data_IF_373774918371
#
_entry.id   IF_373774918371
#
_cell.length_a   1.000
_cell.length_b   1.000
_cell.length_c   1.000
_cell.angle_alpha   90.00
_cell.angle_beta   90.00
_cell.angle_gamma   90.00
#
_symmetry.space_group_name_H-M   'P 1'
#
loop_
_entity.id
_entity.type
_entity.pdbx_description
1 polymer ?
#
# COMPACT_ATOMS: atom_id res chain seq x y z
N UNK A 1 37.05 -41.75 -32.76
CA UNK A 1 36.47 -40.76 -33.01
C UNK A 1 34.48 -40.32 -31.95
N UNK A 2 34.96 -39.92 -31.21
CA UNK A 2 33.90 -39.62 -29.84
C UNK A 2 32.98 -38.52 -30.32
N UNK A 3 31.95 -38.74 -30.73
CA UNK A 3 31.15 -37.57 -31.11
C UNK A 3 30.61 -36.51 -29.27
N UNK A 4 31.23 -35.69 -28.84
CA UNK A 4 30.21 -35.03 -28.26
C UNK A 4 29.36 -33.53 -28.29
N UNK A 5 27.94 -34.96 -28.45
CA UNK A 5 26.59 -33.64 -27.91
C UNK A 5 26.91 -32.68 -26.51
N UNK A 6 27.13 -31.71 -27.88
CA UNK A 6 26.64 -30.38 -27.04
C UNK A 6 25.24 -30.15 -26.70
N UNK A 7 24.83 -30.41 -25.96
CA UNK A 7 23.54 -29.79 -25.51
C UNK A 7 23.58 -28.41 -24.99
N UNK A 8 23.08 -27.45 -25.97
CA UNK A 8 22.90 -26.42 -25.61
C UNK A 8 21.71 -25.92 -25.26
N UNK A 9 21.97 -25.98 -24.21
CA UNK A 9 20.70 -25.46 -22.53
C UNK A 9 20.95 -24.02 -22.94
N UNK A 10 19.47 -23.62 -23.76
CA UNK A 10 19.22 -21.83 -24.05
C UNK A 10 19.51 -21.24 -22.60
N UNK A 11 20.25 -20.08 -22.17
CA UNK A 11 20.38 -19.25 -20.86
C UNK A 11 18.90 -19.06 -20.54
N UNK A 12 18.04 -19.33 -21.18
CA UNK A 12 16.76 -18.72 -20.69
C UNK A 12 15.92 -19.64 -19.29
N UNK A 13 16.54 -20.94 -19.51
CA UNK A 13 16.05 -21.96 -18.64
C UNK A 13 16.05 -21.58 -17.17
N UNK A 14 17.03 -20.82 -17.08
CA UNK A 14 18.30 -20.40 -15.13
C UNK A 14 16.67 -19.04 -15.28
N UNK A 15 16.80 -18.19 -16.02
CA UNK A 15 15.96 -17.63 -15.61
C UNK A 15 14.69 -17.04 -15.48
N UNK A 16 14.15 -17.83 -16.47
CA UNK A 16 12.28 -18.74 -15.60
C UNK A 16 12.52 -18.92 -14.40
N UNK A 17 13.35 -20.38 -14.16
CA UNK A 17 13.37 -21.16 -13.02
C UNK A 17 13.69 -19.88 -12.07
N UNK A 18 14.04 -19.26 -11.62
CA UNK A 18 14.38 -18.22 -10.66
C UNK A 18 13.44 -17.06 -10.44
N UNK A 19 12.58 -16.53 -11.96
CA UNK A 19 11.51 -16.25 -11.38
C UNK A 19 10.45 -16.19 -10.83
N UNK A 20 10.69 -17.96 -11.45
CA UNK A 20 9.29 -18.50 -10.46
C UNK A 20 9.63 -19.00 -8.60
N UNK A 21 10.95 -19.03 -8.45
CA UNK A 21 11.35 -19.28 -7.58
C UNK A 21 11.35 -18.42 -6.26
N UNK A 22 11.75 -16.93 -7.41
CA UNK A 22 11.56 -15.78 -6.47
C UNK A 22 10.18 -15.23 -5.92
N UNK A 23 9.09 -15.68 -6.95
CA UNK A 23 7.25 -15.69 -7.17
C UNK A 23 6.91 -16.47 -6.22
N UNK A 24 7.31 -17.96 -5.77
CA UNK A 24 7.06 -18.93 -5.03
C UNK A 24 7.65 -18.22 -3.42
N UNK A 25 8.71 -17.29 -3.20
CA UNK A 25 9.23 -17.01 -2.34
C UNK A 25 8.50 -15.87 -1.55
N UNK A 26 8.11 -14.79 -2.46
CA UNK A 26 6.91 -13.75 -2.44
C UNK A 26 5.62 -13.85 -2.01
N UNK A 27 5.22 -15.33 -2.67
CA UNK A 27 4.27 -16.10 -2.30
C UNK A 27 4.31 -16.41 -0.74
N UNK A 28 5.02 -17.56 -0.49
CA UNK A 28 5.55 -18.21 0.88
C UNK A 28 5.82 -17.61 1.93
N UNK A 29 6.67 -16.56 2.06
CA UNK A 29 8.22 -16.29 2.88
C UNK A 29 7.57 -14.53 3.10
N UNK A 30 6.86 -13.98 2.04
CA UNK A 30 7.56 -12.72 2.23
C UNK A 30 6.18 -12.06 3.25
N UNK A 31 6.84 -11.19 4.19
CA UNK A 31 5.47 -10.05 5.17
C UNK A 31 5.73 -8.78 4.65
N UNK A 32 4.91 -7.75 4.59
CA UNK A 32 4.50 -6.84 4.27
C UNK A 32 5.29 -6.13 5.46
N UNK A 33 6.25 -5.09 5.35
CA UNK A 33 6.69 -4.49 6.22
C UNK A 33 5.89 -3.26 6.70
N UNK A 34 5.81 -3.13 7.95
CA UNK A 34 5.02 -1.76 8.49
C UNK A 34 6.11 -0.65 8.29
N UNK A 35 5.46 0.21 7.78
CA UNK A 35 6.28 1.59 7.62
C UNK A 35 6.21 2.73 8.49
N UNK A 36 6.61 3.49 9.42
CA UNK A 36 6.58 4.40 10.05
C UNK A 36 6.99 5.81 9.47
N UNK A 37 6.42 6.43 9.56
CA UNK A 37 6.65 7.77 9.49
C UNK A 37 7.64 8.12 9.94
N UNK A 38 8.73 9.37 9.45
CA UNK A 38 10.10 9.23 9.94
C UNK A 38 9.59 11.41 9.92
N UNK A 39 9.22 11.61 10.84
CA UNK A 39 8.73 12.76 10.95
C UNK A 39 9.27 13.88 11.16
N UNK A 40 10.63 13.82 11.00
CA UNK A 40 12.05 14.54 10.58
C UNK A 40 11.97 14.41 9.09
N UNK A 41 12.04 13.34 8.38
CA UNK A 41 12.28 13.19 6.97
C UNK A 41 11.38 14.39 6.10
N UNK A 42 12.61 15.34 5.32
CA UNK A 42 11.76 16.37 4.56
C UNK A 42 11.01 15.66 3.60
N UNK A 43 9.93 14.87 3.73
CA UNK A 43 9.62 13.88 2.58
C UNK A 43 8.46 14.31 1.35
N UNK A 44 7.99 15.79 1.99
CA UNK A 44 7.21 16.30 0.87
C UNK A 44 7.07 16.71 -0.30
N UNK A 45 8.69 17.70 -0.36
CA UNK A 45 9.14 18.31 -1.60
C UNK A 45 8.98 16.98 -2.99
N UNK A 46 10.13 16.03 -2.31
CA UNK A 46 11.13 15.32 -3.21
C UNK A 46 9.52 14.51 -4.32
N UNK A 47 8.47 14.64 -4.13
CA UNK A 47 7.52 13.98 -5.15
C UNK A 47 6.84 14.80 -5.87
N UNK A 48 6.65 16.34 -5.57
CA UNK A 48 5.41 17.32 -5.97
C UNK A 48 6.92 17.84 -7.10
N UNK A 49 6.04 18.03 -8.26
CA UNK A 49 6.97 18.51 -9.65
C UNK A 49 7.25 19.89 -9.00
N UNK A 50 7.51 21.06 -10.16
CA UNK A 50 7.78 22.30 -9.51
C UNK A 50 6.82 23.09 -9.86
N UNK A 51 5.76 22.65 -10.57
CA UNK A 51 4.61 23.60 -10.99
C UNK A 51 3.83 23.29 -8.81
N UNK A 52 3.64 22.35 -8.97
CA UNK A 52 3.19 21.82 -7.08
C UNK A 52 4.02 22.94 -6.04
N UNK A 53 5.48 22.29 -6.63
CA UNK A 53 6.04 23.17 -5.33
C UNK A 53 5.87 24.46 -5.30
N UNK A 54 5.77 25.71 -6.94
CA UNK A 54 5.52 26.66 -6.95
C UNK A 54 4.44 27.48 -5.95
N UNK A 55 3.19 26.63 -6.47
CA UNK A 55 1.74 26.61 -5.81
C UNK A 55 1.61 26.88 -4.65
N UNK A 56 2.44 25.70 -3.92
CA UNK A 56 2.82 25.71 -2.59
C UNK A 56 3.21 26.76 -1.82
N UNK A 57 4.26 27.44 -2.54
CA UNK A 57 4.97 28.46 -2.15
C UNK A 57 4.71 30.08 -2.38
N UNK A 58 3.72 30.08 -3.46
CA UNK A 58 3.28 31.18 -3.95
C UNK A 58 1.84 31.25 -3.21
N UNK A 59 0.92 30.13 -3.04
CA UNK A 59 0.30 31.08 -2.47
C UNK A 59 0.17 30.30 -0.95
N UNK A 60 -0.52 31.57 0.04
CA UNK A 60 0.10 31.32 1.74
C UNK A 60 -1.38 30.27 2.07
N UNK A 61 -2.48 30.00 0.97
CA UNK A 61 -2.99 29.15 1.60
C UNK A 61 -3.16 27.57 0.53
N UNK A 62 -2.14 27.92 -0.07
CA UNK A 62 -2.43 26.74 -0.78
C UNK A 62 -1.70 25.28 0.32
N UNK A 63 -2.62 24.24 0.27
CA UNK A 63 -2.86 22.82 1.34
C UNK A 63 -2.24 21.35 0.84
N UNK A 64 -1.76 20.88 1.58
CA UNK A 64 -0.90 19.56 1.15
C UNK A 64 -2.51 18.37 1.69
N UNK A 65 -2.53 17.61 0.84
CA UNK A 65 -3.33 16.39 1.57
C UNK A 65 -3.16 16.24 2.78
N UNK A 66 -1.51 16.30 3.40
CA UNK A 66 -1.34 15.43 4.63
C UNK A 66 -1.78 16.92 5.42
N UNK A 67 -1.70 18.20 5.78
CA UNK A 67 -2.51 19.22 6.14
C UNK A 67 -4.47 19.11 6.44
N UNK A 68 -4.65 18.11 5.66
CA UNK A 68 -6.03 17.92 5.40
C UNK A 68 -6.74 17.96 7.02
N UNK A 69 -5.77 17.10 8.19
CA UNK A 69 -6.79 16.80 9.16
C UNK A 69 -6.44 18.14 10.43
N UNK A 70 -5.77 18.73 10.06
CA UNK A 70 -5.53 20.20 10.95
C UNK A 70 -6.77 21.40 10.67
N UNK A 71 -7.79 20.45 9.61
CA UNK A 71 -8.58 21.84 9.11
C UNK A 71 -10.28 21.24 9.76
N UNK A 72 -10.61 21.38 10.79
CA UNK A 72 -11.91 20.88 11.54
C UNK A 72 -13.11 21.17 10.64
N UNK A 73 -13.01 22.13 9.81
CA UNK A 73 -14.46 21.99 8.96
C UNK A 73 -14.34 21.64 7.39
N UNK A 74 -13.21 21.33 7.13
CA UNK A 74 -12.64 20.98 6.24
C UNK A 74 -13.35 18.87 6.64
N UNK A 75 -12.66 18.43 7.50
CA UNK A 75 -13.02 17.31 8.04
C UNK A 75 -14.23 17.28 8.55
N UNK A 76 -15.11 17.94 8.82
CA UNK A 76 -16.52 18.31 9.31
C UNK A 76 -17.28 17.74 7.61
N UNK A 77 -16.90 19.10 6.56
CA UNK A 77 -17.86 18.82 5.76
C UNK A 77 -17.73 17.39 4.62
N UNK A 78 -16.02 17.00 4.94
CA UNK A 78 -15.78 15.33 4.33
C UNK A 78 -16.53 14.34 5.63
N UNK A 79 -16.56 14.48 6.78
CA UNK A 79 -17.42 13.18 7.07
C UNK A 79 -18.95 13.55 7.02
N UNK A 80 -19.29 14.71 6.83
CA UNK A 80 -20.87 14.82 6.08
C UNK A 80 -21.38 14.65 4.66
N UNK A 81 -20.33 14.40 3.73
CA UNK A 81 -20.02 13.81 2.40
C UNK A 81 -21.11 12.91 2.30
N UNK A 82 -21.93 13.09 1.06
CA UNK A 82 -22.77 12.12 0.31
C UNK A 82 -22.29 10.66 0.51
N UNK A 83 -20.72 10.96 -0.21
CA UNK A 83 -20.11 9.46 -0.33
C UNK A 83 -19.62 8.51 0.55
N UNK A 84 -19.14 9.34 2.06
CA UNK A 84 -18.62 9.04 3.29
C UNK A 84 -20.01 8.29 3.67
N UNK A 85 -21.26 8.70 3.96
CA UNK A 85 -22.80 8.13 3.93
C UNK A 85 -22.52 6.83 3.51
N UNK A 86 -22.93 6.92 2.03
CA UNK A 86 -22.87 5.58 1.30
C UNK A 86 -21.88 4.68 1.53
N UNK A 87 -20.50 4.76 1.79
CA UNK A 87 -19.10 3.98 1.77
C UNK A 87 -19.67 3.50 3.20
N UNK A 88 -19.89 4.16 4.41
CA UNK A 88 -20.08 3.52 5.74
C UNK A 88 -21.33 2.66 5.64
N UNK A 89 -22.30 2.91 4.88
CA UNK A 89 -23.50 1.91 5.25
C UNK A 89 -23.32 0.74 4.02
N UNK A 90 -22.57 0.67 3.18
CA UNK A 90 -21.82 -0.67 2.14
C UNK A 90 -21.27 -1.06 3.20
N UNK A 91 -20.00 -0.30 3.66
CA UNK A 91 -18.81 -1.45 4.76
C UNK A 91 -19.91 -2.25 6.04
N UNK A 92 -20.68 -1.42 6.37
CA UNK A 92 -21.66 -1.65 7.26
C UNK A 92 -22.23 -2.98 6.87
N UNK A 93 -23.09 -2.59 5.73
CA UNK A 93 -23.74 -4.18 5.48
C UNK A 93 -22.83 -5.18 4.85
N UNK A 94 -21.20 -5.19 4.42
CA UNK A 94 -20.48 -6.47 4.28
C UNK A 94 -20.26 -7.03 5.85
N UNK A 95 -19.99 -6.00 6.52
CA UNK A 95 -19.72 -6.29 8.26
C UNK A 95 -18.37 -6.55 8.04
N UNK A 96 -17.41 -6.40 7.06
CA UNK A 96 -16.29 -6.45 6.94
C UNK A 96 -14.99 -5.67 8.44
N UNK A 97 -14.59 -6.90 9.04
CA UNK A 97 -13.49 -6.52 10.61
C UNK A 97 -12.40 -5.94 10.31
N UNK A 98 -11.72 -5.78 8.85
CA UNK A 98 -10.92 -5.23 8.71
C UNK A 98 -10.72 -4.69 6.89
N UNK A 99 -10.55 -3.32 6.64
CA UNK A 99 -10.42 -2.87 5.61
C UNK A 99 -8.67 -2.84 4.89
N UNK A 100 -8.26 -3.61 4.22
CA UNK A 100 -7.10 -3.06 3.64
C UNK A 100 -7.03 -2.11 2.03
N UNK A 101 -6.51 -1.31 2.06
CA UNK A 101 -6.78 -0.30 1.33
C UNK A 101 -5.15 -0.38 0.21
N UNK A 102 -5.42 -0.66 -0.83
CA UNK A 102 -4.29 -0.36 -1.84
C UNK A 102 -3.65 0.83 -2.64
N UNK A 103 -2.60 1.30 -1.57
CA UNK A 103 -2.03 2.68 -1.94
C UNK A 103 -1.17 3.14 -2.87
N UNK A 104 -1.16 3.55 -3.32
CA UNK A 104 -0.08 3.94 -4.86
C UNK A 104 0.59 5.41 -4.52
N UNK A 105 -0.31 6.19 -3.81
CA UNK A 105 0.26 7.13 -3.73
C UNK A 105 -0.60 8.70 -4.83
N UNK A 106 -0.97 7.97 -5.98
CA UNK A 106 -2.03 8.77 -6.81
C UNK A 106 -3.38 9.51 -5.73
N UNK A 107 -3.38 10.37 -6.69
CA UNK A 107 -4.59 10.87 -5.99
C UNK A 107 -5.90 10.34 -5.97
N UNK A 108 -6.12 9.23 -6.84
CA UNK A 108 -7.17 8.15 -6.29
C UNK A 108 -7.29 7.61 -5.44
N UNK A 109 -6.32 6.98 -4.70
CA UNK A 109 -6.10 6.05 -3.78
C UNK A 109 -5.65 7.19 -2.26
N UNK A 110 -5.31 8.36 -2.59
CA UNK A 110 -5.29 9.30 -1.50
C UNK A 110 -6.93 9.63 -0.85
N UNK A 111 -7.57 9.90 -2.03
CA UNK A 111 -8.89 10.29 -2.23
C UNK A 111 -9.43 8.98 -1.41
N UNK A 112 -9.29 8.19 -2.11
CA UNK A 112 -9.82 6.19 -1.11
C UNK A 112 -9.59 6.38 0.00
N UNK A 113 -8.17 6.78 0.39
CA UNK A 113 -7.91 6.69 2.10
C UNK A 113 -8.52 7.80 2.47
N UNK A 114 -8.90 9.21 2.24
CA UNK A 114 -9.32 9.92 2.92
C UNK A 114 -10.88 9.71 3.65
N UNK A 115 -11.76 9.05 2.33
CA UNK A 115 -12.85 8.46 2.92
C UNK A 115 -13.40 7.18 3.39
N UNK A 116 -12.39 6.75 3.47
CA UNK A 116 -12.83 5.32 4.16
C UNK A 116 -11.86 5.75 5.95
N UNK A 117 -11.16 7.02 5.90
CA UNK A 117 -10.94 7.43 7.23
C UNK A 117 -11.99 8.35 7.77
N UNK A 118 -12.33 9.37 7.19
CA UNK A 118 -13.91 9.82 7.42
C UNK A 118 -15.15 8.72 7.30
N UNK A 119 -15.03 7.85 7.12
CA UNK A 119 -16.38 7.04 7.26
C UNK A 119 -16.00 5.75 8.88
N UNK A 120 -14.62 5.53 8.81
CA UNK A 120 -14.24 4.85 10.14
C UNK A 120 -14.50 5.86 11.44
N UNK A 121 -14.63 7.43 11.39
CA UNK A 121 -14.62 8.34 12.04
C UNK A 121 -16.24 8.79 12.13
N UNK A 122 -17.07 8.94 11.34
CA UNK A 122 -18.33 8.72 11.06
C UNK A 122 -18.98 8.09 11.91
N UNK A 123 -19.90 8.39 13.07
CA UNK A 123 -20.59 7.27 13.46
C UNK A 123 -20.70 6.15 13.20
N UNK A 124 -20.54 4.87 13.83
CA UNK A 124 -20.99 3.55 13.19
C UNK A 124 -20.23 2.52 12.83
N UNK A 125 -19.09 2.74 11.53
CA UNK A 125 -18.52 1.90 10.87
C UNK A 125 -16.85 1.19 12.14
N UNK A 126 -17.47 0.30 12.70
CA UNK A 126 -16.49 -0.67 14.03
C UNK A 126 -15.96 -1.46 12.76
N UNK A 127 -14.63 -0.84 11.88
CA UNK A 127 -13.57 -1.71 11.08
C UNK A 127 -12.52 -1.23 11.59
N UNK A 128 -11.67 -2.09 11.74
CA UNK A 128 -9.99 -2.00 11.17
C UNK A 128 -9.37 -1.21 9.66
N UNK A 129 -8.93 -0.13 9.29
CA UNK A 129 -8.28 0.76 8.19
C UNK A 129 -7.02 0.74 8.21
N UNK A 130 -6.28 -0.28 7.26
CA UNK A 130 -4.81 -0.29 6.79
C UNK A 130 -4.50 0.35 5.67
N UNK A 131 -3.09 0.55 4.84
CA UNK A 131 -2.82 1.00 4.13
C UNK A 131 -2.03 -0.18 3.59
N UNK A 132 -1.73 -0.67 2.36
CA UNK A 132 -0.70 -1.12 1.90
C UNK A 132 -0.19 -1.24 0.36
N UNK A 133 1.14 -0.18 0.38
CA UNK A 133 2.00 0.21 -0.74
C UNK A 133 2.45 -1.33 -1.58
N UNK A 134 2.35 -1.93 -2.27
CA UNK A 134 3.20 -2.52 -3.36
C UNK A 134 4.55 -1.71 -4.45
N UNK A 135 5.60 -1.63 -3.85
CA UNK A 135 6.16 -1.25 -4.75
C UNK A 135 7.23 -2.10 -5.15
N UNK A 136 7.86 -1.50 -6.67
CA UNK A 136 8.53 -2.73 -7.38
C UNK A 136 10.17 -2.14 -8.07
N UNK A 137 10.58 -2.53 -8.30
CA UNK A 137 11.88 -1.95 -8.37
C UNK A 137 12.22 -1.12 -9.20
N UNK A 138 13.46 0.11 -8.42
CA UNK A 138 13.17 1.83 -8.40
C UNK A 138 12.02 2.82 -8.34
N UNK A 139 11.25 2.15 -8.06
CA UNK A 139 10.07 3.34 -7.47
C UNK A 139 10.34 2.84 -5.90
N UNK A 140 10.12 3.95 -4.94
CA UNK A 140 10.42 3.95 -3.86
C UNK A 140 10.06 5.57 -3.05
N UNK A 141 10.43 6.90 -3.94
CA UNK A 141 10.65 7.97 -3.09
C UNK A 141 9.13 8.13 -2.53
N UNK A 142 7.81 7.71 -3.26
CA UNK A 142 6.86 7.81 -3.14
C UNK A 142 6.49 7.42 -1.66
N UNK A 143 7.12 6.00 -1.04
CA UNK A 143 6.97 5.73 0.47
C UNK A 143 6.60 6.35 1.48
N UNK A 144 8.07 7.81 1.64
CA UNK A 144 7.88 8.67 2.99
C UNK A 144 6.86 9.16 2.96
N UNK A 145 5.99 10.14 1.64
CA UNK A 145 4.94 10.69 1.55
C UNK A 145 3.74 10.06 2.12
N UNK A 146 3.66 9.03 1.83
CA UNK A 146 2.57 8.12 2.13
C UNK A 146 2.78 7.86 3.78
N UNK A 147 3.94 7.53 4.13
CA UNK A 147 3.66 7.16 5.31
C UNK A 147 3.45 8.16 6.15
N UNK A 148 3.93 9.44 5.56
CA UNK A 148 3.81 10.94 6.82
C UNK A 148 1.76 10.78 6.41
N UNK A 149 1.10 10.58 5.42
CA UNK A 149 0.01 10.83 5.26
C UNK A 149 -1.09 9.85 5.85
N UNK A 150 -0.47 8.37 6.05
CA UNK A 150 -1.16 7.56 6.62
C UNK A 150 -0.46 7.99 8.25
N UNK A 151 0.09 7.91 8.41
CA UNK A 151 0.51 8.43 10.04
C UNK A 151 -0.50 9.68 10.80
N UNK A 152 -0.51 10.66 9.77
CA UNK A 152 -1.59 11.62 10.32
C UNK A 152 -2.94 11.51 10.33
N UNK A 153 -3.71 10.35 9.82
CA UNK A 153 -4.90 9.98 9.74
C UNK A 153 -5.04 9.12 10.89
N UNK A 154 -3.81 8.46 11.47
CA UNK A 154 -3.64 6.87 12.35
C UNK A 154 -4.06 5.70 11.37
N UNK A 155 -3.43 5.63 10.38
CA UNK A 155 -3.59 4.60 9.77
C UNK A 155 -2.18 3.96 9.39
N UNK A 156 -2.18 2.63 9.84
CA UNK A 156 -1.44 1.92 9.48
C UNK A 156 -1.06 1.79 7.97
N UNK A 157 0.59 2.31 7.89
CA UNK A 157 0.82 1.93 6.09
C UNK A 157 2.24 0.60 6.01
N UNK A 158 1.15 -0.17 5.57
CA UNK A 158 2.64 -1.12 5.24
C UNK A 158 3.13 -1.24 3.88
N UNK A 159 4.11 -1.82 3.53
CA UNK A 159 4.88 -1.86 2.08
C UNK A 159 5.37 -3.06 2.36
N UNK A 160 5.24 -3.65 0.57
CA UNK A 160 5.55 -4.77 0.51
C UNK A 160 6.60 -4.43 -0.70
N UNK A 161 7.65 -4.68 -1.28
CA UNK A 161 8.61 -4.67 -1.81
C UNK A 161 8.58 -5.69 -3.26
N UNK A 162 8.10 -5.56 -4.19
CA UNK A 162 7.90 -7.05 -4.89
C UNK A 162 9.23 -6.97 -5.77
N UNK A 163 10.20 -7.93 -5.26
CA UNK A 163 11.72 -8.01 -6.20
C UNK A 163 11.35 -8.25 -7.61
N UNK A 164 10.28 -8.74 -8.26
CA UNK A 164 9.53 -9.27 -9.62
C UNK A 164 10.23 -7.87 -10.96
N UNK A 165 10.71 -7.96 -11.36
CA UNK A 165 11.12 -7.31 -12.63
C UNK A 165 10.16 -7.38 -13.64
N UNK A 166 8.93 -6.19 -14.21
CA UNK A 166 8.20 -6.46 -15.45
C UNK A 166 8.81 -6.78 -16.70
N UNK A 167 8.32 -7.49 -17.10
CA UNK A 167 9.02 -7.97 -18.57
C UNK A 167 9.25 -6.73 -19.80
N UNK A 168 9.75 -6.62 -20.40
CA UNK A 168 9.87 -5.60 -21.51
C UNK A 168 10.84 -5.79 -22.56
N UNK A 169 10.31 -5.03 -23.64
CA UNK A 169 11.01 -5.61 -24.90
C UNK A 169 12.71 -5.57 -24.41
N UNK A 170 13.73 -6.66 -25.06
CA UNK A 170 14.69 -6.76 -24.55
C UNK A 170 15.49 -7.09 -23.71
N UNK A 171 14.02 -6.89 -22.10
CA UNK A 171 14.63 -7.58 -20.88
C UNK A 171 14.85 -8.69 -20.88
N UNK A 172 15.60 -9.73 -20.15
CA UNK A 172 15.46 -11.06 -20.06
C UNK A 172 15.10 -11.53 -18.57
N UNK A 173 13.58 -11.52 -18.28
CA UNK A 173 12.96 -11.70 -17.25
C UNK A 173 12.74 -13.09 -16.36
N UNK A 174 13.20 -13.23 -17.76
CA UNK A 174 12.16 -15.03 -17.60
C UNK A 174 10.51 -15.33 -17.67
N UNK A 175 9.90 -13.81 -17.67
CA UNK A 175 8.45 -14.53 -17.64
C UNK A 175 7.72 -14.00 -18.72
N UNK A 176 7.01 -14.27 -19.57
CA UNK A 176 6.13 -13.78 -20.49
C UNK A 176 5.51 -12.50 -19.73
N UNK A 177 4.41 -11.41 -20.06
CA UNK A 177 3.92 -10.65 -19.81
C UNK A 177 2.26 -11.20 -19.09
N UNK A 178 1.44 -12.21 -19.17
CA UNK A 178 0.58 -12.64 -19.07
C UNK A 178 1.37 -13.55 -17.53
N UNK A 179 2.34 -14.70 -17.40
CA UNK A 179 2.92 -14.74 -16.49
C UNK A 179 3.17 -13.80 -15.21
N UNK A 180 3.80 -12.88 -15.77
CA UNK A 180 3.81 -11.35 -14.72
C UNK A 180 3.00 -10.71 -14.22
N UNK A 181 1.55 -10.69 -15.05
CA UNK A 181 0.16 -10.19 -14.47
C UNK A 181 0.20 -11.08 -13.80
N UNK A 182 -0.34 -12.05 -13.71
CA UNK A 182 -1.21 -12.98 -12.71
C UNK A 182 0.14 -13.34 -11.17
N UNK A 183 1.32 -13.43 -11.82
CA UNK A 183 2.36 -13.56 -10.88
C UNK A 183 1.80 -12.26 -9.70
N UNK A 184 1.94 -11.50 -10.16
CA UNK A 184 1.83 -9.72 -8.99
C UNK A 184 0.68 -9.82 -8.81
N UNK A 185 -0.65 -10.31 -9.58
CA UNK A 185 -2.08 -10.45 -8.84
C UNK A 185 -1.79 -10.95 -7.63
N UNK A 186 -1.38 -12.55 -7.76
CA UNK A 186 -1.54 -13.40 -6.63
C UNK A 186 -0.67 -12.91 -5.36
N UNK A 187 0.59 -12.03 -5.71
CA UNK A 187 1.38 -11.58 -4.79
C UNK A 187 0.16 -10.69 -4.06
N UNK A 188 0.04 -9.83 -4.65
CA UNK A 188 -1.00 -8.68 -4.19
C UNK A 188 -2.30 -9.10 -3.16
N UNK A 189 -2.93 -10.39 -4.02
CA UNK A 189 -4.04 -10.60 -2.91
C UNK A 189 -3.61 -11.20 -1.56
N UNK A 190 -2.24 -11.94 -1.75
CA UNK A 190 -1.64 -12.74 -0.49
C UNK A 190 -1.22 -11.52 0.64
N UNK A 191 -1.14 -10.48 -0.06
CA UNK A 191 -0.33 -9.73 0.50
C UNK A 191 -1.80 -8.76 1.68
N UNK A 192 -2.40 -8.63 1.50
CA UNK A 192 -3.97 -7.67 1.24
C UNK A 192 -4.42 -8.91 2.62
N UNK A 193 -4.39 -10.42 2.39
CA UNK A 193 -4.72 -11.41 3.42
C UNK A 193 -4.17 -10.94 4.57
N UNK A 194 -2.49 -11.33 4.45
CA UNK A 194 -1.45 -10.91 5.68
C UNK A 194 -1.74 -9.58 6.31
N UNK A 195 -2.10 -8.66 5.34
CA UNK A 195 -2.42 -7.31 6.93
C UNK A 195 -3.72 -7.33 7.17
N UNK A 196 -4.36 -8.11 6.34
CA UNK A 196 -5.53 -7.99 7.34
C UNK A 196 -5.84 -8.97 8.38
N UNK A 197 -5.00 -10.42 8.08
CA UNK A 197 -4.59 -10.95 9.75
C UNK A 197 -3.67 -10.30 10.63
N UNK A 198 -2.73 -9.70 10.50
CA UNK A 198 -2.06 -8.62 11.11
C UNK A 198 -2.85 -7.55 12.55
N UNK A 199 -3.58 -6.93 11.16
CA UNK A 199 -4.27 -6.30 11.91
C UNK A 199 -5.67 -6.54 12.27
N UNK A 200 -6.33 -7.65 12.00
CA UNK A 200 -6.81 -7.96 13.28
C UNK A 200 -6.60 -8.53 14.25
N UNK A 201 -5.61 -9.68 14.05
CA UNK A 201 -5.01 -10.18 15.32
C UNK A 201 -4.32 -8.90 16.50
N UNK A 202 -4.47 -7.88 16.15
CA UNK A 202 -3.81 -6.84 17.51
C UNK A 202 -5.21 -6.48 17.84
N UNK A 203 -6.39 -6.25 18.23
CA UNK A 203 -7.81 -6.19 18.60
C UNK A 203 -7.75 -7.06 19.73
N UNK A 204 -7.37 -7.96 19.84
CA UNK A 204 -7.55 -9.71 20.76
C UNK A 204 -6.89 -9.09 22.15
N UNK A 205 -6.12 -8.22 22.55
CA UNK A 205 -4.64 -8.50 23.26
C UNK A 205 -5.21 -7.30 24.55
N UNK A 206 -6.49 -6.75 24.90
CA UNK A 206 -6.12 -4.98 25.46
C UNK A 206 -7.28 -5.64 26.58
N UNK A 207 -7.39 -6.77 27.07
CA UNK A 207 -8.29 -7.06 27.94
C UNK A 207 -7.95 -8.14 29.25
N UNK A 208 -6.90 -7.52 30.04
CA UNK A 208 -6.73 -8.27 31.03
C UNK A 208 -5.05 -7.33 32.37
N UNK A 209 -6.17 -6.11 32.30
CA UNK A 209 -5.40 -5.74 33.91
C UNK A 209 -6.13 -5.00 35.11
N UNK A 210 -7.70 -5.97 35.25
CA UNK A 210 -8.22 -5.65 36.13
C UNK A 210 -7.87 -6.40 37.31
N UNK A 211 -7.24 -5.83 38.39
CA UNK A 211 -6.62 -6.75 39.98
C UNK A 211 -5.94 -6.04 40.52
N UNK A 212 -7.40 -4.93 41.36
CA UNK A 212 -6.67 -4.32 42.73
C UNK A 212 -6.57 -6.06 43.82
N UNK A 213 -6.69 -5.13 45.02
CA UNK A 213 -7.09 -4.69 45.90
C UNK A 213 -6.21 -3.20 46.32
#
# INVERSE_FOLDING_TARGET
>A
PAARQADGKLPGGDLRQRALEQLEQALHADVPELLRADETAPCHREVLDADCLRALESHPTAKSFCDFVDRPEEVQWLMEHPLVSRLSAALRAEGFPSVVLSLSGGVDSMAHLALLWAARRAAGASFQLAALHITYPGRGREECWMARACSRLGVPLYVYRLGLQRPRKGAPTGLTHSEYDDATLRARFRMYERVAAQVGAGTGGGGGGGGGP
#
